data_IF_415663139145
#
_entry.id   IF_415663139145
#
_cell.length_a   1.000
_cell.length_b   1.000
_cell.length_c   1.000
_cell.angle_alpha   90.00
_cell.angle_beta   90.00
_cell.angle_gamma   90.00
#
_symmetry.space_group_name_H-M   'P 1'
#
loop_
_entity.id
_entity.type
_entity.pdbx_description
1 polymer ?
#
# COMPACT_ATOMS: atom_id res chain seq x y z
N UNK A 1 -7.72 -13.86 14.12
CA UNK A 1 -8.81 -13.04 13.36
C UNK A 1 -9.88 -13.60 12.87
N UNK A 2 -10.84 -13.89 12.24
CA UNK A 2 -11.97 -14.28 11.24
C UNK A 2 -11.79 -13.67 10.20
N UNK A 3 -11.75 -14.29 9.31
CA UNK A 3 -11.47 -13.50 7.66
C UNK A 3 -12.97 -12.80 7.53
N UNK A 4 -13.69 -12.83 8.29
CA UNK A 4 -14.93 -11.96 7.95
C UNK A 4 -15.57 -10.64 8.55
N UNK A 5 -14.31 -10.31 9.16
CA UNK A 5 -14.88 -8.71 10.19
C UNK A 5 -14.83 -7.63 9.08
N UNK A 6 -15.84 -7.33 9.27
CA UNK A 6 -16.56 -5.89 8.12
C UNK A 6 -15.36 -4.77 7.83
N UNK A 7 -14.11 -4.73 9.07
CA UNK A 7 -13.30 -3.17 8.43
C UNK A 7 -12.27 -4.20 7.39
N UNK A 8 -12.36 -5.65 7.48
CA UNK A 8 -11.21 -6.22 6.70
C UNK A 8 -11.68 -6.32 5.12
N UNK A 9 -13.04 -6.93 5.45
CA UNK A 9 -14.08 -7.38 4.36
C UNK A 9 -14.21 -5.89 3.09
N UNK A 10 -15.21 -4.71 3.74
CA UNK A 10 -15.41 -3.92 3.85
C UNK A 10 -14.81 -2.56 3.40
N UNK A 11 -13.86 -2.33 4.52
CA UNK A 11 -12.87 -0.77 4.81
C UNK A 11 -11.90 -1.02 4.02
N UNK A 12 -10.94 -2.08 4.81
CA UNK A 12 -9.53 -2.26 4.13
C UNK A 12 -9.46 -2.80 2.90
N UNK A 13 -10.43 -4.37 2.52
CA UNK A 13 -10.93 -4.67 1.77
C UNK A 13 -9.19 -5.88 1.05
N UNK A 14 -8.84 -6.61 2.23
CA UNK A 14 -7.23 -6.61 2.25
C UNK A 14 -7.15 -7.96 3.62
N UNK A 15 -6.14 -9.06 4.02
CA UNK A 15 -5.54 -9.05 5.33
C UNK A 15 -4.02 -9.58 5.03
N UNK A 16 -3.58 -8.63 6.13
CA UNK A 16 -2.20 -9.19 6.42
C UNK A 16 -2.07 -10.77 6.68
N UNK A 17 -0.84 -11.18 5.99
CA UNK A 17 -1.06 -13.06 5.98
C UNK A 17 0.30 -12.76 6.63
N UNK A 18 1.28 -12.46 6.36
CA UNK A 18 2.87 -12.80 6.97
C UNK A 18 3.75 -11.79 6.87
N UNK A 19 4.88 -11.36 6.85
CA UNK A 19 6.29 -10.59 6.52
C UNK A 19 7.68 -11.72 6.53
N UNK A 20 8.49 -11.60 5.70
CA UNK A 20 9.56 -12.05 5.98
C UNK A 20 10.37 -11.14 6.39
N UNK A 21 11.74 -12.11 6.94
CA UNK A 21 12.85 -10.46 7.36
C UNK A 21 12.75 -9.29 6.60
N UNK A 22 13.23 -8.14 7.27
CA UNK A 22 13.34 -7.08 6.58
C UNK A 22 14.43 -6.91 5.20
N UNK A 23 13.59 -6.42 4.27
CA UNK A 23 14.86 -6.33 3.21
C UNK A 23 14.73 -4.92 2.07
N UNK A 24 15.51 -4.84 1.12
CA UNK A 24 15.30 -3.61 0.47
C UNK A 24 13.92 -3.75 0.07
N UNK A 25 12.72 -2.51 -0.05
CA UNK A 25 12.20 -2.71 -0.46
C UNK A 25 11.60 -1.76 -1.30
N UNK A 26 10.94 -1.50 -2.82
CA UNK A 26 10.87 -1.11 -3.61
C UNK A 26 9.40 -0.62 -3.85
N UNK A 27 8.81 0.31 -3.73
CA UNK A 27 7.57 0.68 -4.48
C UNK A 27 7.71 1.37 -5.64
N UNK A 28 6.46 0.98 -6.38
CA UNK A 28 6.09 0.71 -8.07
C UNK A 28 5.06 1.26 -8.48
N UNK A 29 4.66 2.52 -8.68
CA UNK A 29 3.59 2.88 -8.84
C UNK A 29 3.41 1.65 -10.91
N UNK A 30 1.80 1.41 -10.68
CA UNK A 30 1.22 0.72 -11.06
C UNK A 30 0.12 1.49 -12.41
N UNK A 31 -0.52 2.38 -11.83
CA UNK A 31 -1.69 2.75 -12.57
C UNK A 31 -1.23 4.05 -12.24
N UNK A 32 -2.29 5.00 -13.30
CA UNK A 32 -2.62 6.67 -13.31
C UNK A 32 -3.46 7.20 -12.16
N UNK A 33 -3.36 7.58 -11.42
CA UNK A 33 -3.90 8.34 -10.37
C UNK A 33 -3.62 9.73 -9.12
N UNK A 34 -4.39 10.55 -9.00
CA UNK A 34 -3.32 11.49 -8.25
C UNK A 34 -2.94 11.58 -7.15
N UNK A 35 -3.00 10.01 -6.44
CA UNK A 35 -2.33 9.42 -5.32
C UNK A 35 -0.71 9.47 -5.92
N UNK A 36 -0.89 9.03 -7.16
CA UNK A 36 0.64 8.40 -7.15
C UNK A 36 1.35 9.54 -8.44
N UNK A 37 0.35 10.83 -8.72
CA UNK A 37 1.01 11.58 -9.37
C UNK A 37 2.35 12.40 -9.09
N UNK A 38 3.10 12.43 -10.16
CA UNK A 38 4.85 13.15 -9.61
C UNK A 38 5.69 11.97 -8.80
N UNK A 39 4.93 10.45 -8.39
CA UNK A 39 5.78 9.58 -8.11
C UNK A 39 6.29 8.28 -9.10
N UNK A 40 8.09 8.88 -9.32
CA UNK A 40 8.06 7.43 -9.64
C UNK A 40 8.71 5.86 -8.77
N UNK A 41 9.17 5.13 -9.37
CA UNK A 41 9.69 4.00 -8.67
C UNK A 41 10.70 4.45 -7.53
N UNK A 42 10.30 4.05 -6.69
CA UNK A 42 11.51 4.19 -5.65
C UNK A 42 12.03 3.18 -5.05
N UNK A 43 12.90 3.17 -4.27
CA UNK A 43 13.42 2.48 -3.26
C UNK A 43 13.83 2.97 -1.99
N UNK A 44 13.40 2.19 -0.62
CA UNK A 44 13.08 2.66 0.79
C UNK A 44 15.19 2.97 1.19
N UNK A 45 15.40 4.28 1.94
CA UNK A 45 16.52 3.89 2.12
C UNK A 45 17.38 2.91 3.59
N UNK A 46 16.03 2.80 4.07
CA UNK A 46 16.25 1.39 4.82
C UNK A 46 15.40 0.24 5.00
N UNK A 47 16.08 -1.04 5.53
CA UNK A 47 15.08 -1.86 4.87
C UNK A 47 13.98 -1.74 5.98
N UNK A 48 12.95 -2.26 5.30
CA UNK A 48 11.30 -2.62 5.32
C UNK A 48 10.74 -4.23 5.15
N UNK A 49 9.64 -4.16 5.97
CA UNK A 49 8.94 -5.09 5.76
C UNK A 49 8.18 -5.64 4.55
N UNK A 50 8.74 -6.85 3.63
CA UNK A 50 7.75 -6.88 2.42
C UNK A 50 6.43 -8.02 2.94
N UNK A 51 5.35 -7.15 3.12
CA UNK A 51 4.20 -7.75 3.25
C UNK A 51 3.42 -8.24 2.47
N UNK A 52 2.93 -9.89 2.91
CA UNK A 52 2.11 -10.74 2.03
C UNK A 52 0.14 -10.11 2.09
N UNK A 53 -0.06 -9.41 1.65
CA UNK A 53 -1.11 -9.32 1.61
C UNK A 53 -2.23 -10.12 0.83
N UNK A 54 -3.58 -10.84 1.20
CA UNK A 54 -4.54 -11.53 0.81
C UNK A 54 -5.66 -10.34 0.60
N UNK A 55 -5.95 -10.12 -0.88
CA UNK A 55 -6.89 -9.15 -0.96
C UNK A 55 -8.33 -9.40 -1.25
N UNK A 56 -9.13 -9.04 -0.70
CA UNK A 56 -10.43 -9.82 -1.26
C UNK A 56 -10.89 -10.35 -2.06
N UNK A 57 -11.18 -11.03 -2.62
CA UNK A 57 -11.75 -11.66 -4.08
C UNK A 57 -13.17 -11.20 -4.57
N UNK A 58 -13.18 -9.90 -5.56
CA UNK A 58 -14.23 -10.06 -6.51
C UNK A 58 -14.26 -8.52 -5.62
N UNK A 59 -13.90 -8.02 -4.47
CA UNK A 59 -14.03 -6.47 -4.40
C UNK A 59 -13.51 -5.46 -5.21
N UNK A 60 -14.19 -4.37 -5.40
CA UNK A 60 -13.86 -3.35 -6.45
C UNK A 60 -12.75 -2.68 -6.04
N UNK A 61 -11.71 -3.02 -5.89
CA UNK A 61 -10.63 -2.31 -5.15
C UNK A 61 -9.53 -2.22 -6.76
N UNK A 62 -9.36 -0.61 -6.59
CA UNK A 62 -8.00 -0.93 -7.73
C UNK A 62 -7.02 -0.28 -7.12
N UNK A 63 -5.54 -0.94 -7.51
CA UNK A 63 -4.27 -1.09 -6.91
C UNK A 63 -3.49 -0.28 -7.99
N UNK A 64 -2.64 0.63 -6.53
CA UNK A 64 -2.22 1.70 -7.64
C UNK A 64 -0.53 1.71 -7.18
N UNK A 65 -0.30 1.02 -6.64
CA UNK A 65 1.46 1.10 -6.70
C UNK A 65 1.36 -1.10 -5.96
N UNK A 66 2.61 -1.29 -6.39
CA UNK A 66 3.50 -2.28 -5.92
C UNK A 66 4.69 -2.46 -5.02
N UNK A 67 5.26 -3.25 -4.08
CA UNK A 67 6.07 -3.00 -3.38
C UNK A 67 6.76 -4.46 -3.89
N UNK A 68 8.16 -4.71 -4.25
CA UNK A 68 8.99 -5.38 -4.85
C UNK A 68 9.95 -5.76 -4.36
N UNK A 69 10.48 -7.06 -4.02
CA UNK A 69 11.53 -7.04 -3.49
C UNK A 69 12.22 -8.20 -3.72
N UNK A 70 13.42 -9.39 -3.01
CA UNK A 70 13.71 -10.66 -3.30
C UNK A 70 12.43 -11.36 -3.05
N UNK A 71 11.89 -10.98 -2.48
CA UNK A 71 10.74 -12.06 -1.99
C UNK A 71 9.20 -12.11 -3.13
N UNK A 72 9.37 -11.01 -4.34
CA UNK A 72 8.11 -10.88 -4.66
C UNK A 72 7.68 -9.83 -5.45
N UNK A 73 6.58 -9.40 -5.58
CA UNK A 73 5.61 -8.60 -5.86
C UNK A 73 4.58 -8.74 -4.69
N UNK A 74 3.79 -7.52 -4.22
CA UNK A 74 2.85 -7.69 -3.22
C UNK A 74 2.17 -6.50 -3.30
N UNK A 75 0.75 -5.95 -3.18
CA UNK A 75 -0.23 -5.00 -3.32
C UNK A 75 0.80 -4.39 -2.64
N UNK A 76 1.09 -2.97 -2.83
CA UNK A 76 1.10 -1.89 -1.57
C UNK A 76 0.42 -0.62 -1.43
N UNK A 77 -0.44 -0.05 -2.57
CA UNK A 77 -1.87 0.87 -2.18
C UNK A 77 -2.35 0.70 -3.20
N UNK A 78 -3.53 0.80 -2.69
CA UNK A 78 -5.08 0.64 -3.12
C UNK A 78 -6.04 1.06 -2.62
N UNK A 79 -7.24 1.61 -2.91
CA UNK A 79 -7.83 2.68 -3.03
C UNK A 79 -10.06 2.05 -4.04
N UNK A 80 -10.41 2.49 -3.11
CA UNK A 80 -12.08 2.41 -3.32
C UNK A 80 -12.91 3.74 -2.65
N UNK A 81 -13.99 3.30 -3.07
CA UNK A 81 -14.86 4.10 -2.25
C UNK A 81 -16.00 3.22 -1.67
N UNK A 82 -16.50 3.18 -0.19
CA UNK A 82 -17.52 2.74 0.79
C UNK A 82 -18.34 4.05 1.28
N UNK A 83 -19.68 3.74 0.36
CA UNK A 83 -20.31 4.86 1.46
C UNK A 83 -20.56 5.89 0.59
N UNK A 84 -20.09 7.10 0.86
CA UNK A 84 -19.68 8.20 0.88
C UNK A 84 -18.42 8.48 0.93
N UNK A 85 -17.51 7.68 1.47
CA UNK A 85 -16.02 8.08 2.25
C UNK A 85 -15.29 7.28 0.81
N UNK A 86 -13.66 7.94 0.55
CA UNK A 86 -13.05 7.53 -0.23
C UNK A 86 -12.02 6.63 1.06
N UNK A 87 -11.36 5.55 0.17
CA UNK A 87 -10.77 4.52 1.57
C UNK A 87 -9.37 4.71 0.29
N UNK A 88 -8.01 4.65 0.97
CA UNK A 88 -6.56 4.54 0.18
C UNK A 88 -6.34 3.62 1.71
N UNK A 89 -5.33 2.94 1.13
CA UNK A 89 -4.39 2.04 2.24
C UNK A 89 -3.21 1.83 1.49
N UNK A 90 -2.19 2.08 2.58
CA UNK A 90 -0.61 2.81 2.14
C UNK A 90 -0.03 1.21 3.01
N UNK A 91 0.78 0.69 2.81
CA UNK A 91 0.93 -0.67 3.44
C UNK A 91 2.94 -0.23 4.08
N UNK A 92 3.39 0.13 2.82
CA UNK A 92 5.12 -0.23 3.69
C UNK A 92 5.04 1.08 4.32
N UNK A 93 6.45 1.16 4.86
CA UNK A 93 6.96 2.33 5.50
C UNK A 93 7.44 2.24 7.14
N UNK A 94 8.35 1.51 7.68
CA UNK A 94 8.31 0.94 8.83
C UNK A 94 9.12 1.86 9.75
N UNK A 95 10.57 2.19 9.48
CA UNK A 95 11.14 3.10 10.43
C UNK A 95 10.84 4.79 9.96
N UNK A 96 11.49 5.60 11.31
CA UNK A 96 11.03 6.93 10.71
C UNK A 96 12.28 7.04 9.59
N UNK A 97 12.99 6.68 9.33
CA UNK A 97 13.72 7.27 7.87
C UNK A 97 12.74 7.15 6.88
N UNK A 98 12.56 5.41 6.59
CA UNK A 98 11.54 5.40 5.60
C UNK A 98 10.14 6.12 5.17
N UNK A 99 9.37 6.45 6.62
CA UNK A 99 8.09 7.16 6.81
C UNK A 99 8.48 8.54 6.67
N UNK A 100 10.06 9.27 6.73
CA UNK A 100 10.02 10.75 6.69
C UNK A 100 10.86 10.57 4.84
N UNK A 101 11.01 9.72 4.01
CA UNK A 101 11.55 9.67 2.99
C UNK A 101 10.82 10.30 1.70
N UNK A 102 11.22 11.37 1.08
CA UNK A 102 10.50 12.21 0.44
C UNK A 102 9.58 11.75 -0.60
N UNK A 103 9.60 10.74 -1.26
CA UNK A 103 8.85 10.09 -2.05
C UNK A 103 7.48 9.39 -1.72
N UNK A 104 7.39 8.90 -0.59
CA UNK A 104 6.57 8.36 0.65
C UNK A 104 6.13 9.55 0.99
N UNK A 105 6.33 10.37 1.91
CA UNK A 105 6.11 11.50 2.43
C UNK A 105 4.73 12.27 0.88
N UNK A 106 5.41 12.71 0.09
CA UNK A 106 4.62 12.64 -1.05
C UNK A 106 3.46 11.72 -1.44
N UNK A 107 3.64 10.17 -1.35
CA UNK A 107 2.45 9.40 -1.56
C UNK A 107 1.38 9.59 -0.49
N UNK A 108 2.00 10.18 0.51
CA UNK A 108 0.73 10.02 1.94
C UNK A 108 -0.03 11.14 1.69
N UNK A 109 0.69 12.40 1.24
CA UNK A 109 0.44 14.03 1.11
C UNK A 109 -0.96 13.74 0.12
N UNK A 110 -0.66 13.36 -1.51
CA UNK A 110 -1.62 13.00 -2.38
C UNK A 110 -2.64 12.23 -1.79
N UNK A 111 -2.56 11.35 -0.96
CA UNK A 111 -3.49 10.32 -0.27
C UNK A 111 -4.73 11.15 0.46
N UNK A 112 -4.04 12.21 1.53
CA UNK A 112 -4.42 13.08 2.13
C UNK A 112 -5.44 14.01 1.74
N UNK A 113 -4.73 14.82 0.44
CA UNK A 113 -5.61 15.40 -0.40
C UNK A 113 -6.62 14.99 -1.48
N UNK A 114 -6.77 13.43 -1.50
CA UNK A 114 -7.44 12.38 -2.42
C UNK A 114 -8.68 12.27 -1.40
N UNK A 115 -8.66 12.05 -0.24
CA UNK A 115 -9.54 11.17 0.74
C UNK A 115 -10.86 12.38 1.09
#
# INVERSE_FOLDING_TARGET
>A
YTENHAILTNVVRSNFITHPEQCLLTVKPIAEHPIIEGIGKFTFPEFDEHYVMKMIPNADTTILAETVSKNGVQPAVWIHTYGKGKICCIVPAHTTQNLTYEPFVKLVKNAIDWV
#
